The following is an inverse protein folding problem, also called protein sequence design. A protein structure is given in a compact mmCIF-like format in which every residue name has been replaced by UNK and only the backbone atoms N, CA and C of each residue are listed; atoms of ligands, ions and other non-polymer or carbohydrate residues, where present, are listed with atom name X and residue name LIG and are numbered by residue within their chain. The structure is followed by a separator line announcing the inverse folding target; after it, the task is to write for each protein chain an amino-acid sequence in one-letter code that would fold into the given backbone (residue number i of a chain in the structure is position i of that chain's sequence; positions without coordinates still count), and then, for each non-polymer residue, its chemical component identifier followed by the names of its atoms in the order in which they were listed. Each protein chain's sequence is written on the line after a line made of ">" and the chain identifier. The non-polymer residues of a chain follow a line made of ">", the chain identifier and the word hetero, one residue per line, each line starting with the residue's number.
data_IF_864543318518
#
_entry.id   IF_864543318518
#
_cell.length_a   1.000
_cell.length_b   1.000
_cell.length_c   1.000
_cell.angle_alpha   90.00
_cell.angle_beta   90.00
_cell.angle_gamma   90.00
#
_symmetry.space_group_name_H-M   'P 1'
#
loop_
_entity.id
_entity.type
_entity.pdbx_description
1 polymer ?
#
# COMPACT_ATOMS: atom_id res chain seq x y z
N UNK A 1 -4.84 -37.23 5.46
CA UNK A 1 -4.21 -36.23 4.77
C UNK A 1 -3.27 -36.01 4.52
N UNK A 2 -2.27 -36.23 3.46
CA UNK A 2 -0.63 -36.28 3.55
C UNK A 2 -0.25 -34.67 3.47
N UNK A 3 0.38 -33.98 4.29
CA UNK A 3 0.50 -32.89 4.84
C UNK A 3 1.39 -32.29 2.93
N UNK A 4 2.35 -33.37 2.80
CA UNK A 4 3.58 -33.24 1.80
C UNK A 4 2.64 -32.97 0.48
N UNK A 5 1.66 -33.53 0.24
CA UNK A 5 1.22 -33.64 -1.34
C UNK A 5 0.51 -32.13 -1.70
N UNK A 6 -0.36 -31.38 -0.75
CA UNK A 6 -0.43 -30.06 -1.48
C UNK A 6 1.00 -29.31 -1.77
N UNK A 7 1.93 -29.81 -0.79
CA UNK A 7 3.19 -28.84 -0.70
C UNK A 7 4.20 -29.03 -2.48
N UNK A 8 3.93 -30.55 -2.73
CA UNK A 8 4.56 -31.09 -3.80
C UNK A 8 3.83 -30.67 -5.00
N UNK A 9 2.34 -30.77 -5.21
CA UNK A 9 1.56 -30.17 -6.40
C UNK A 9 1.99 -28.55 -6.62
N UNK A 10 1.62 -27.47 -5.43
CA UNK A 10 2.02 -26.50 -5.94
C UNK A 10 3.53 -26.42 -6.80
N UNK A 11 4.66 -26.92 -5.96
CA UNK A 11 5.85 -27.12 -6.19
C UNK A 11 6.08 -27.30 -8.21
N UNK A 12 5.27 -28.79 -8.19
CA UNK A 12 4.82 -29.33 -9.68
C UNK A 12 4.33 -28.07 -10.76
N UNK A 13 3.13 -27.45 -10.11
CA UNK A 13 2.30 -26.12 -10.96
C UNK A 13 3.40 -24.78 -11.20
N UNK A 14 4.41 -24.88 -10.24
CA UNK A 14 5.68 -23.58 -10.21
C UNK A 14 6.37 -24.37 -11.67
N UNK A 15 6.51 -25.09 -11.18
CA UNK A 15 8.15 -25.93 -12.49
C UNK A 15 7.58 -26.47 -13.36
N UNK A 16 6.06 -26.63 -13.63
CA UNK A 16 5.49 -26.91 -14.63
C UNK A 16 4.92 -25.91 -15.79
N UNK A 17 5.17 -24.45 -15.27
CA UNK A 17 4.73 -23.61 -16.05
C UNK A 17 3.23 -23.03 -16.62
N UNK A 18 2.43 -23.45 -15.32
CA UNK A 18 1.18 -23.51 -15.39
C UNK A 18 0.62 -22.20 -15.87
N UNK A 19 0.16 -22.01 -16.91
CA UNK A 19 -0.12 -20.75 -17.49
C UNK A 19 -1.61 -20.15 -16.53
N UNK A 20 -2.31 -20.79 -16.08
CA UNK A 20 -3.26 -20.06 -15.07
C UNK A 20 -2.38 -19.47 -13.96
N UNK A 21 -1.65 -20.16 -13.36
CA UNK A 21 -0.60 -19.53 -12.14
C UNK A 21 -0.20 -18.45 -12.05
N UNK A 22 0.46 -18.87 -13.43
CA UNK A 22 1.19 -17.15 -13.52
C UNK A 22 0.33 -16.07 -13.90
N UNK A 23 -0.73 -16.13 -14.40
CA UNK A 23 -1.30 -15.18 -14.63
C UNK A 23 -2.13 -14.36 -13.42
N UNK A 24 -2.40 -15.42 -12.60
CA UNK A 24 -2.62 -15.06 -10.99
C UNK A 24 -1.83 -14.15 -10.43
N UNK A 25 -0.61 -14.78 -10.73
CA UNK A 25 0.83 -14.25 -9.93
C UNK A 25 0.97 -12.79 -10.33
N UNK A 26 1.19 -12.76 -11.77
CA UNK A 26 1.42 -11.37 -12.56
C UNK A 26 -0.01 -10.23 -11.86
N UNK A 27 -1.10 -10.65 -11.84
CA UNK A 27 -2.31 -9.99 -12.10
C UNK A 27 -1.75 -9.77 -10.46
N UNK A 28 -1.77 -10.23 -9.29
CA UNK A 28 -1.46 -10.00 -7.96
C UNK A 28 -0.33 -8.73 -7.60
N UNK A 29 0.98 -9.33 -8.62
CA UNK A 29 2.29 -8.20 -8.50
C UNK A 29 2.15 -7.01 -9.08
N UNK A 30 1.26 -7.09 -10.12
CA UNK A 30 0.78 -5.53 -10.95
C UNK A 30 -0.51 -4.71 -9.78
N UNK A 31 -1.20 -5.42 -9.42
CA UNK A 31 -1.88 -4.57 -8.50
C UNK A 31 -1.33 -4.17 -7.41
N UNK A 32 -0.33 -5.23 -6.76
CA UNK A 32 0.26 -4.60 -5.72
C UNK A 32 0.90 -3.65 -5.64
N UNK A 33 2.12 -3.55 -7.09
CA UNK A 33 3.16 -2.55 -7.58
C UNK A 33 1.88 -1.46 -7.60
N UNK A 34 1.33 -1.38 -8.37
CA UNK A 34 0.58 -0.13 -8.68
C UNK A 34 -0.10 0.93 -7.82
N UNK A 35 -0.81 -0.09 -6.54
CA UNK A 35 -1.27 0.28 -5.57
C UNK A 35 -0.51 1.17 -4.52
N UNK A 36 0.92 0.08 -4.19
CA UNK A 36 2.21 0.64 -3.48
C UNK A 36 2.60 1.53 -4.36
N UNK A 37 2.96 1.70 -5.63
CA UNK A 37 3.62 3.08 -6.47
C UNK A 37 3.02 4.49 -6.05
N UNK A 38 1.65 4.30 -5.94
CA UNK A 38 0.70 5.38 -5.93
C UNK A 38 1.22 5.93 -4.96
N UNK A 39 1.22 4.81 -3.74
CA UNK A 39 1.03 5.34 -2.00
C UNK A 39 2.12 6.14 -1.64
N UNK A 40 3.71 5.13 -2.75
CA UNK A 40 4.73 5.98 -1.87
C UNK A 40 4.80 7.50 -2.77
N UNK A 41 4.26 7.75 -4.17
CA UNK A 41 4.34 8.64 -5.14
C UNK A 41 3.42 9.65 -3.92
N UNK A 42 2.38 9.64 -3.09
CA UNK A 42 1.59 10.47 -2.47
C UNK A 42 2.33 10.64 -0.76
N UNK A 43 2.75 9.47 -0.39
CA UNK A 43 2.75 8.90 1.18
C UNK A 43 4.07 9.75 1.39
N UNK A 44 5.25 9.57 0.44
CA UNK A 44 6.50 9.96 0.93
C UNK A 44 6.60 11.60 0.90
N UNK A 45 6.11 12.06 -0.14
CA UNK A 45 6.38 14.48 -0.18
C UNK A 45 5.24 14.16 1.80
N UNK A 46 3.78 13.55 1.36
CA UNK A 46 3.46 13.87 2.71
C UNK A 46 4.00 13.82 3.93
N UNK A 47 5.15 12.42 4.00
CA UNK A 47 5.44 12.48 5.01
C UNK A 47 6.30 13.31 5.64
N UNK A 48 7.52 13.88 4.52
CA UNK A 48 8.38 14.53 4.42
C UNK A 48 8.42 15.65 4.69
N UNK A 49 6.61 16.84 4.30
CA UNK A 49 6.15 17.78 4.59
C UNK A 49 5.72 17.84 6.12
N UNK A 50 5.24 16.71 6.61
CA UNK A 50 4.49 16.39 8.02
C UNK A 50 6.13 16.43 8.78
N UNK A 51 7.01 15.92 8.20
CA UNK A 51 8.87 16.06 9.02
C UNK A 51 9.02 17.32 8.95
N UNK A 52 9.00 18.21 8.09
CA UNK A 52 9.67 19.36 8.12
C UNK A 52 9.16 20.40 8.85
N UNK A 53 7.58 20.59 8.49
CA UNK A 53 6.73 21.99 8.52
C UNK A 53 6.15 21.87 10.42
N UNK A 54 5.75 22.87 11.02
CA UNK A 54 4.79 22.71 12.12
C UNK A 54 3.62 23.63 11.98
N UNK A 55 2.83 23.55 11.70
CA UNK A 55 1.62 23.68 11.34
C UNK A 55 0.62 23.44 12.40
N UNK A 56 -0.75 24.44 12.33
CA UNK A 56 -1.78 23.91 13.40
C UNK A 56 -2.47 22.88 12.09
N UNK A 57 -2.71 22.08 13.03
CA UNK A 57 -3.26 20.89 12.75
C UNK A 57 -1.97 19.50 12.02
N UNK A 58 -1.05 20.09 12.34
CA UNK A 58 0.42 18.85 12.24
C UNK A 58 -0.41 17.31 13.40
N UNK A 59 -0.54 17.94 14.89
CA UNK A 59 -0.68 16.57 15.79
C UNK A 59 -1.95 16.16 15.44
N UNK A 60 -3.30 16.57 15.60
CA UNK A 60 -3.92 15.47 14.77
C UNK A 60 -4.08 14.84 13.29
N UNK A 61 -3.22 15.22 12.00
CA UNK A 61 -3.00 14.35 11.09
C UNK A 61 -2.63 13.24 11.41
N UNK A 62 -1.01 13.21 12.44
CA UNK A 62 -0.02 12.33 12.86
C UNK A 62 -0.94 11.21 13.74
N UNK A 63 -2.26 11.69 14.25
CA UNK A 63 -2.64 11.00 15.52
C UNK A 63 -3.59 9.92 14.52
N UNK A 64 -4.54 10.70 13.33
CA UNK A 64 -5.41 10.27 12.39
C UNK A 64 -4.32 8.86 11.37
N UNK A 65 -3.52 9.30 11.06
CA UNK A 65 -2.16 8.54 10.32
C UNK A 65 -1.74 7.36 11.05
N UNK A 66 -1.19 7.69 12.31
CA UNK A 66 -0.95 6.62 13.27
C UNK A 66 -2.21 5.36 13.37
N UNK A 67 -3.31 6.39 13.73
CA UNK A 67 -4.58 5.46 13.76
C UNK A 67 -5.00 4.60 12.74
N UNK A 68 -5.07 4.93 11.79
CA UNK A 68 -5.15 4.04 10.26
C UNK A 68 -4.17 3.00 10.35
N UNK A 69 -2.79 2.88 10.83
CA UNK A 69 -1.78 1.76 10.78
C UNK A 69 -2.85 0.90 12.05
N UNK A 70 -3.51 0.79 12.28
CA UNK A 70 -4.17 -0.16 13.44
C UNK A 70 -5.49 -0.11 12.84
N UNK A 71 -6.03 -0.08 11.72
CA UNK A 71 -7.56 -0.42 11.31
C UNK A 71 -7.04 -1.98 10.40
N UNK A 72 -8.03 -2.82 11.22
CA UNK A 72 -8.29 -4.25 10.51
C UNK A 72 -8.21 -3.73 8.73
N UNK A 73 -7.49 -4.69 8.16
CA UNK A 73 -7.75 -4.27 6.75
C UNK A 73 -8.69 -5.08 5.84
N UNK A 74 -9.34 -5.55 6.61
CA UNK A 74 -10.81 -6.65 6.48
C UNK A 74 -12.27 -5.17 6.20
N UNK A 75 -12.20 -4.26 7.62
CA UNK A 75 -13.09 -3.22 7.85
C UNK A 75 -12.21 -2.43 6.61
N UNK A 76 -11.44 -2.17 6.39
CA UNK A 76 -11.07 -1.21 5.35
C UNK A 76 -11.49 -2.19 3.70
N UNK A 77 -11.16 -2.70 3.61
CA UNK A 77 -11.85 -3.86 2.72
C UNK A 77 -13.68 -3.13 2.32
N UNK A 78 -14.28 -3.43 3.92
CA UNK A 78 -15.54 -3.10 3.86
C UNK A 78 -16.51 -2.11 3.79
N UNK A 79 -15.34 -0.98 3.68
CA UNK A 79 -15.59 0.20 3.73
C UNK A 79 -15.89 0.73 1.95
N UNK A 80 -14.28 0.23 1.92
CA UNK A 80 -13.97 0.02 0.12
C UNK A 80 -15.95 -0.71 -0.71
N UNK A 81 -15.77 -1.30 -0.52
CA UNK A 81 -16.82 -2.26 -0.65
C UNK A 81 -17.99 -1.69 -1.04
N UNK A 82 -18.63 -0.88 0.33
CA UNK A 82 -19.82 0.01 0.62
C UNK A 82 -19.85 1.06 -0.13
N UNK A 83 -18.41 1.88 -0.56
CA UNK A 83 -18.33 2.53 -1.45
C UNK A 83 -18.35 2.94 -2.77
N UNK A 84 -18.12 1.84 -3.34
CA UNK A 84 -18.12 1.21 -5.07
C UNK A 84 -19.27 0.33 -5.46
N UNK A 85 -20.07 0.01 -4.04
CA UNK A 85 -21.12 -0.79 -4.73
C UNK A 85 -22.38 -0.23 -4.91
N UNK A 86 -23.50 -0.63 -5.91
CA UNK A 86 -24.22 -0.11 -6.62
C UNK A 86 -25.26 0.88 -5.78
N UNK A 87 -25.50 0.88 -4.46
CA UNK A 87 -26.05 1.25 -3.55
C UNK A 87 -24.97 2.36 -3.13
N UNK A 88 -23.41 2.64 -3.09
CA UNK A 88 -22.69 3.27 -2.66
C UNK A 88 -22.33 4.75 -3.70
N UNK A 89 -22.06 5.62 -3.05
CA UNK A 89 -21.27 7.17 -3.67
C UNK A 89 -21.02 7.05 -5.16
N UNK A 90 -19.82 5.85 -4.96
CA UNK A 90 -19.19 5.57 -6.25
C UNK A 90 -19.47 4.76 -6.79
N UNK A 91 -20.79 4.33 -6.98
CA UNK A 91 -21.00 2.96 -7.90
C UNK A 91 -21.52 3.47 -8.99
N UNK A 92 -21.59 4.62 -9.53
CA UNK A 92 -21.73 4.59 -11.25
C UNK A 92 -20.25 4.59 -11.32
N UNK A 93 -19.13 4.22 -10.77
CA UNK A 93 -18.25 3.51 -11.59
C UNK A 93 -17.82 2.65 -12.13
N UNK A 94 -19.19 1.44 -11.55
CA UNK A 94 -19.07 0.41 -11.59
C UNK A 94 -17.51 -0.87 -11.65
N UNK A 95 -16.89 -0.16 -10.32
CA UNK A 95 -15.53 -0.73 -10.53
C UNK A 95 -15.87 -2.30 -8.98
N UNK A 96 -16.40 -2.58 -8.97
CA UNK A 96 -16.89 -3.74 -8.13
C UNK A 96 -16.39 -5.27 -8.66
N UNK A 97 -16.07 -5.79 -7.95
CA UNK A 97 -14.93 -7.08 -8.64
C UNK A 97 -14.21 -6.79 -9.65
N UNK A 98 -13.61 -5.64 -9.71
CA UNK A 98 -12.49 -5.29 -10.70
C UNK A 98 -11.18 -5.26 -10.37
N UNK A 99 -9.71 -5.50 -10.88
CA UNK A 99 -8.40 -5.52 -10.26
C UNK A 99 -8.49 -4.12 -9.61
N UNK A 100 -8.63 -2.72 -9.90
CA UNK A 100 -9.04 -1.77 -9.91
C UNK A 100 -9.86 -1.38 -8.37
N UNK A 101 -10.96 -2.23 -8.29
CA UNK A 101 -11.24 -2.19 -6.43
C UNK A 101 -10.05 -2.28 -5.66
N UNK A 102 -9.48 -3.59 -6.40
CA UNK A 102 -8.56 -3.96 -5.42
C UNK A 102 -7.13 -3.26 -5.35
N UNK A 103 -7.00 -2.54 -6.24
CA UNK A 103 -5.55 -1.70 -6.38
C UNK A 103 -5.98 -0.27 -5.45
N UNK A 104 -7.27 0.07 -5.41
CA UNK A 104 -7.86 1.09 -4.63
C UNK A 104 -8.18 0.88 -2.76
N UNK A 105 -8.56 -0.48 -2.72
CA UNK A 105 -8.65 -1.02 -1.16
C UNK A 105 -6.97 -1.22 -0.54
N UNK A 106 -5.90 -1.63 -1.22
CA UNK A 106 -4.53 -1.78 -1.06
C UNK A 106 -3.78 -0.21 -0.98
N UNK A 107 -4.08 0.79 -1.86
CA UNK A 107 -3.99 1.91 -1.69
C UNK A 107 -4.32 2.75 -0.22
N UNK A 108 -5.74 2.41 0.01
CA UNK A 108 -6.23 2.77 1.27
C UNK A 108 -5.47 2.57 2.41
N UNK A 109 -4.89 1.03 2.63
CA UNK A 109 -3.89 0.21 3.44
C UNK A 109 -3.01 0.84 3.72
N UNK A 110 -2.22 0.66 1.93
CA UNK A 110 -0.58 1.46 2.54
C UNK A 110 -0.47 2.37 2.35
N UNK A 111 -1.02 3.47 1.97
CA UNK A 111 -0.84 5.06 2.25
C UNK A 111 -0.68 5.42 3.43
N UNK A 112 -1.29 5.58 4.31
CA UNK A 112 -1.01 5.59 5.80
C UNK A 112 0.53 5.39 6.57
N UNK A 113 0.88 4.19 5.56
CA UNK A 113 1.77 3.74 6.23
C UNK A 113 3.13 3.71 5.74
N UNK A 114 3.13 4.10 4.64
CA UNK A 114 4.01 5.14 3.67
C UNK A 114 4.22 6.61 3.97
N UNK A 115 3.10 7.06 5.02
CA UNK A 115 3.05 8.45 5.19
C UNK A 115 4.04 8.24 6.43
N UNK A 116 3.53 7.50 7.68
CA UNK A 116 4.44 7.52 8.75
C UNK A 116 5.54 6.59 9.02
N UNK A 117 6.18 5.90 8.20
CA UNK A 117 7.48 5.59 7.91
C UNK A 117 8.25 6.50 7.76
N UNK A 118 7.91 7.41 6.49
CA UNK A 118 8.62 8.40 5.34
C UNK A 118 8.67 9.40 7.11
N UNK A 119 7.30 9.93 7.29
CA UNK A 119 7.67 10.71 8.87
C UNK A 119 8.26 10.68 9.38
N UNK A 120 8.59 9.43 10.01
CA UNK A 120 9.72 9.08 11.58
C UNK A 120 10.88 8.99 10.43
N UNK A 121 11.76 8.31 9.10
CA UNK A 121 12.62 8.59 8.63
C UNK A 121 13.36 9.86 8.13
N UNK A 122 12.13 11.12 7.90
CA UNK A 122 12.39 12.41 7.31
C UNK A 122 12.68 13.10 8.66
N UNK A 123 12.16 12.81 10.08
CA UNK A 123 12.13 13.61 11.24
C UNK A 123 13.20 13.67 11.84
N UNK A 124 14.21 12.43 11.92
CA UNK A 124 15.77 12.14 11.76
C UNK A 124 16.56 13.36 10.67
N UNK A 125 16.54 13.30 9.70
CA UNK A 125 17.37 13.63 8.73
C UNK A 125 16.80 15.01 9.34
N UNK A 126 15.82 15.67 9.26
CA UNK A 126 15.48 16.95 9.43
C UNK A 126 15.75 17.98 10.73
N UNK A 127 16.19 16.93 11.46
CA UNK A 127 16.93 17.10 13.09
C UNK A 127 18.47 17.74 12.44
N UNK A 128 19.07 16.33 11.78
CA UNK A 128 20.77 16.94 11.58
C UNK A 128 20.64 18.12 10.39
N UNK A 129 19.28 18.28 9.12
CA UNK A 129 19.78 19.40 9.12
C UNK A 129 19.43 20.68 8.83
N UNK A 130 18.35 21.08 10.51
CA UNK A 130 17.50 21.69 10.79
C UNK A 130 18.22 23.00 10.91
N UNK A 131 19.90 23.06 10.91
CA UNK A 131 20.72 24.38 11.52
C UNK A 131 20.95 24.52 9.79
N UNK A 132 21.26 23.71 9.14
CA UNK A 132 21.91 24.43 7.82
C UNK A 132 20.50 24.81 6.67
N UNK A 133 19.44 24.06 7.44
CA UNK A 133 18.32 24.77 5.97
C UNK A 133 17.57 26.13 6.63
N UNK A 134 18.37 26.69 8.10
CA UNK A 134 17.90 27.61 8.70
C UNK A 134 18.74 28.74 8.58
N UNK A 135 19.99 28.60 8.27
CA UNK A 135 21.45 29.26 7.78
C UNK A 135 21.21 29.95 6.57
N UNK A 136 20.75 28.82 5.74
CA UNK A 136 20.33 29.23 3.98
C UNK A 136 19.47 29.27 3.34
N UNK A 137 18.26 29.49 4.54
CA UNK A 137 16.98 29.93 4.19
C UNK A 137 16.20 29.39 3.41
N UNK A 138 16.75 27.75 3.20
CA UNK A 138 16.16 27.16 1.89
C UNK A 138 14.66 27.09 2.07
N UNK A 139 14.01 26.75 0.53
CA UNK A 139 12.36 27.36 0.29
C UNK A 139 12.10 25.79 0.40
N UNK A 140 10.71 25.85 0.87
CA UNK A 140 10.16 24.06 1.33
C UNK A 140 10.26 23.30 0.04
N UNK A 141 10.21 23.85 -0.72
CA UNK A 141 10.50 22.29 -1.91
C UNK A 141 11.48 21.85 -1.77
N UNK A 142 12.82 23.03 -1.45
CA UNK A 142 14.27 22.61 -1.48
C UNK A 142 14.57 21.58 -0.24
N UNK A 143 13.88 22.01 0.69
CA UNK A 143 13.94 21.15 1.87
C UNK A 143 13.18 19.78 2.09
N UNK A 144 12.21 19.67 1.09
CA UNK A 144 11.28 18.74 0.81
C UNK A 144 12.29 17.50 0.12
N UNK A 145 12.92 18.55 -1.20
CA UNK A 145 13.42 17.51 -2.37
C UNK A 145 15.32 16.86 -1.61
N UNK A 146 15.50 17.61 -0.90
CA UNK A 146 16.88 17.31 0.24
C UNK A 146 16.17 16.00 0.88
N UNK A 147 15.47 15.93 1.59
CA UNK A 147 15.26 15.13 2.45
C UNK A 147 14.95 13.58 1.67
N UNK A 148 14.57 14.02 0.70
CA UNK A 148 13.95 12.68 -0.35
C UNK A 148 15.14 12.36 -0.91
N UNK A 149 16.08 12.96 -1.20
CA UNK A 149 17.24 12.85 -1.91
C UNK A 149 18.64 11.89 -1.22
N UNK A 150 18.46 12.40 0.09
CA UNK A 150 19.45 12.07 0.90
C UNK A 150 18.60 10.80 1.71
N UNK A 151 17.33 10.59 1.68
CA UNK A 151 16.88 9.60 2.55
C UNK A 151 16.68 8.48 1.45
N UNK A 152 17.15 8.49 0.17
CA UNK A 152 17.27 7.46 -1.03
C UNK A 152 17.12 5.97 -0.24
N UNK A 153 18.26 5.38 0.68
CA UNK A 153 18.34 4.45 1.27
C UNK A 153 17.14 3.76 2.28
N UNK A 154 16.75 4.81 3.38
CA UNK A 154 15.63 4.48 3.70
C UNK A 154 14.30 4.58 2.85
N UNK A 155 14.01 5.11 1.69
CA UNK A 155 12.96 5.35 0.96
C UNK A 155 12.88 4.05 0.31
N UNK A 156 13.85 2.87 -0.26
CA UNK A 156 13.93 1.39 -0.68
C UNK A 156 13.15 0.92 0.42
N UNK A 157 13.79 0.95 2.15
CA UNK A 157 13.49 0.25 2.72
C UNK A 157 11.67 0.21 2.67
N UNK A 158 11.67 1.53 2.96
CA UNK A 158 9.74 2.26 3.01
C UNK A 158 9.27 1.31 2.06
N UNK A 159 10.01 1.53 0.82
CA UNK A 159 8.92 0.92 -0.11
C UNK A 159 8.78 -0.79 -0.51
N UNK A 160 9.57 -1.55 0.19
CA UNK A 160 10.10 -2.57 0.23
C UNK A 160 8.83 -3.58 1.63
N UNK A 161 8.46 -2.80 2.93
CA UNK A 161 7.94 -3.07 3.97
C UNK A 161 6.45 -2.27 3.35
N UNK A 162 6.06 -1.27 2.37
CA UNK A 162 4.93 -0.99 1.84
C UNK A 162 4.35 -2.11 1.55
N UNK A 163 5.35 -2.93 -0.09
CA UNK A 163 5.26 -3.86 -0.48
C UNK A 163 4.75 -5.14 -0.11
N UNK A 164 5.62 -6.02 0.60
CA UNK A 164 5.20 -6.77 1.91
C UNK A 164 3.89 -6.58 2.86
N UNK A 165 3.43 -5.96 2.95
CA UNK A 165 2.32 -5.19 3.45
C UNK A 165 1.00 -5.36 2.41
N UNK A 166 1.07 -4.88 1.09
CA UNK A 166 0.25 -5.07 0.09
C UNK A 166 0.33 -6.55 -0.28
N UNK A 167 0.99 -7.26 -0.07
CA UNK A 167 0.91 -8.99 -0.75
C UNK A 167 0.63 -9.75 -0.23
N UNK A 168 0.65 -9.39 1.80
CA UNK A 168 0.20 -9.60 2.60
C UNK A 168 -1.21 -9.31 3.02
N UNK A 169 -1.87 -8.78 2.32
CA UNK A 169 -3.34 -8.25 2.36
C UNK A 169 -4.27 -9.51 1.41
N UNK A 170 -4.39 -10.08 2.07
CA UNK A 170 -5.55 -11.28 1.39
C UNK A 170 -7.03 -10.96 1.98
N UNK A 171 -7.53 -10.59 3.14
CA UNK A 171 -9.21 -10.24 3.40
C UNK A 171 -9.52 -8.87 2.84
N UNK A 172 -8.96 -7.67 2.61
CA UNK A 172 -9.39 -7.03 1.71
C UNK A 172 -9.61 -7.06 0.15
N UNK A 173 -8.63 -7.70 0.09
CA UNK A 173 -8.79 -8.27 -1.31
C UNK A 173 -9.66 -8.74 -1.99
N UNK A 174 -10.27 -9.88 -1.43
CA UNK A 174 -11.29 -10.55 -1.49
C UNK A 174 -12.23 -9.94 -1.64
N UNK A 175 -12.91 -9.30 -0.35
CA UNK A 175 -14.15 -8.85 -0.11
C UNK A 175 -14.21 -7.79 -1.16
N UNK A 176 -13.45 -7.16 -1.66
CA UNK A 176 -13.14 -6.06 -2.90
C UNK A 176 -13.67 -6.57 -4.44
N UNK A 177 -12.44 -7.80 -4.19
CA UNK A 177 -12.81 -8.27 -5.52
C UNK A 177 -13.13 -9.62 -6.18
N UNK A 178 -13.93 -10.08 -5.08
CA UNK A 178 -14.65 -11.34 -5.22
C UNK A 178 -13.88 -12.36 -5.49
N UNK A 179 -14.38 -13.35 -5.44
CA UNK A 179 -13.90 -14.97 -6.73
C UNK A 179 -13.73 -14.43 -7.96
N UNK A 180 -12.75 -13.33 -8.30
CA UNK A 180 -12.52 -13.06 -9.76
C UNK A 180 -11.68 -14.63 -10.52
N UNK A 181 -11.83 -14.90 -11.74
CA UNK A 181 -11.12 -16.38 -11.93
C UNK A 181 -9.88 -15.32 -12.65
N UNK A 182 -9.02 -15.94 -12.12
CA UNK A 182 -7.65 -15.24 -12.53
C UNK A 182 -6.54 -14.35 -11.15
N UNK A 183 -7.80 -14.24 -10.10
CA UNK A 183 -7.29 -13.70 -8.79
C UNK A 183 -6.93 -14.16 -7.75
N UNK A 184 -6.00 -14.29 -7.00
CA UNK A 184 -5.32 -14.95 -5.54
C UNK A 184 -6.35 -15.79 -5.31
N UNK A 185 -7.24 -16.30 -5.53
CA UNK A 185 -7.92 -17.55 -5.06
C UNK A 185 -9.16 -17.70 -5.72
N UNK A 186 -8.28 -18.67 -6.65
CA UNK A 186 -9.13 -19.96 -7.22
C UNK A 186 -9.16 -21.28 -6.20
N UNK A 187 -10.06 -20.94 -5.69
CA UNK A 187 -10.69 -22.39 -4.99
C UNK A 187 -11.78 -22.65 -6.11
N UNK A 188 -10.99 -23.51 -6.63
CA UNK A 188 -11.45 -24.81 -7.71
C UNK A 188 -12.66 -25.31 -7.44
N UNK A 189 -13.78 -25.39 -7.37
CA UNK A 189 -15.05 -25.88 -7.11
C UNK A 189 -15.03 -27.44 -7.15
N UNK A 190 -14.23 -28.01 -6.87
CA UNK A 190 -14.07 -29.42 -6.13
C UNK A 190 -15.06 -29.99 -4.90
N UNK A 191 -16.65 -29.77 -5.84
CA UNK A 191 -17.61 -30.86 -5.46
C UNK A 191 -17.48 -32.01 -5.66
#
# INVERSE_FOLDING_TARGET
>A
MDFFTPLILAVQMLIGFDADLYEIIGLSLQVSLVAVGAALVLGLPLGALLASFQFIGRGPLIVITNTLLGLPPVVVGLLVYLLISRAGPLGFLDLLYSPAAMMMAQFILVLPLSIALSRQVFEGLHQDYNLLFKSLNLSWKTRVTTLLVDGRAALVTIALVCFGRAISEVGAVILVGGNIKHCLLYTSDAA
#
